data_IF_033269682211
#
_entry.id   IF_033269682211
#
_cell.length_a   1.000
_cell.length_b   1.000
_cell.length_c   1.000
_cell.angle_alpha   90.00
_cell.angle_beta   90.00
_cell.angle_gamma   90.00
#
_symmetry.space_group_name_H-M   'P 1'
#
loop_
_entity.id
_entity.type
_entity.pdbx_description
1 polymer ?
#
# COMPACT_ATOMS: atom_id res chain seq x y z
N UNK A 1 -32.97 16.92 -4.92
CA UNK A 1 -32.38 15.46 -5.99
C UNK A 1 -31.27 15.13 -4.63
N UNK A 2 -30.63 15.42 -3.75
CA UNK A 2 -30.33 14.67 -2.83
C UNK A 2 -30.34 13.65 -1.95
N UNK A 3 -31.57 13.06 -1.37
CA UNK A 3 -31.86 11.88 -0.84
C UNK A 3 -31.49 10.66 -1.84
N UNK A 4 -31.96 10.43 -2.95
CA UNK A 4 -31.49 9.25 -4.31
C UNK A 4 -30.10 9.07 -3.98
N UNK A 5 -29.90 10.37 -4.47
CA UNK A 5 -27.83 10.37 -4.89
C UNK A 5 -27.26 9.70 -3.60
N UNK A 6 -27.45 10.43 -2.28
CA UNK A 6 -27.39 9.88 -1.53
C UNK A 6 -27.52 8.43 -0.80
N UNK A 7 -28.84 7.83 -1.38
CA UNK A 7 -28.76 6.23 -0.96
C UNK A 7 -28.57 5.53 -2.10
N UNK A 8 -28.35 6.17 -3.52
CA UNK A 8 -26.96 5.38 -4.32
C UNK A 8 -25.70 5.66 -3.91
N UNK A 9 -24.99 6.25 -3.20
CA UNK A 9 -23.51 6.25 -3.00
C UNK A 9 -23.54 5.30 -1.47
N UNK A 10 -24.23 5.45 -0.87
CA UNK A 10 -24.31 4.11 0.48
C UNK A 10 -24.48 3.11 -0.19
N UNK A 11 -25.28 2.39 -1.61
CA UNK A 11 -25.36 1.26 -1.80
C UNK A 11 -23.94 0.94 -2.43
N UNK A 12 -23.49 1.61 -3.28
CA UNK A 12 -22.04 1.88 -3.24
C UNK A 12 -21.47 1.25 -2.36
N UNK A 13 -20.95 1.80 -1.26
CA UNK A 13 -20.36 1.86 -0.24
C UNK A 13 -20.18 0.63 0.26
N UNK A 14 -21.33 0.10 0.38
CA UNK A 14 -21.74 -0.96 1.10
C UNK A 14 -20.86 -2.83 0.04
N UNK A 15 -21.35 -2.41 -0.88
CA UNK A 15 -20.36 -3.55 -2.21
C UNK A 15 -18.63 -3.50 -2.15
N UNK A 16 -18.42 -2.38 -1.98
CA UNK A 16 -17.18 -2.23 -1.63
C UNK A 16 -16.66 -2.40 -0.57
N UNK A 17 -17.31 -2.48 0.37
CA UNK A 17 -16.87 -3.08 1.49
C UNK A 17 -17.03 -4.68 1.95
N UNK A 18 -18.46 -4.75 1.56
CA UNK A 18 -18.64 -6.25 1.20
C UNK A 18 -17.40 -7.11 0.29
N UNK A 19 -17.14 -6.29 -0.99
CA UNK A 19 -16.15 -7.21 -1.84
C UNK A 19 -14.37 -6.72 -1.33
N UNK A 20 -14.39 -5.64 -0.21
CA UNK A 20 -13.18 -5.86 0.05
C UNK A 20 -12.90 -7.38 1.12
N UNK A 21 -13.94 -6.86 2.46
CA UNK A 21 -14.03 -8.56 2.96
C UNK A 21 -13.74 -9.87 2.46
N UNK A 22 -14.60 -10.00 1.47
CA UNK A 22 -14.45 -11.28 0.83
C UNK A 22 -12.64 -11.57 -0.41
N UNK A 23 -12.45 -10.46 -0.74
CA UNK A 23 -11.23 -10.38 -1.49
C UNK A 23 -10.11 -10.63 -0.46
N UNK A 24 -10.54 -10.22 0.65
CA UNK A 24 -9.14 -10.63 1.89
C UNK A 24 -9.40 -11.64 2.71
N UNK A 25 -10.71 -12.26 2.34
CA UNK A 25 -10.89 -13.58 2.91
C UNK A 25 -10.18 -14.49 1.96
N UNK A 26 -10.20 -14.39 1.07
CA UNK A 26 -10.26 -15.67 -0.09
C UNK A 26 -9.45 -15.17 -1.35
N UNK A 27 -8.96 -15.92 -2.25
CA UNK A 27 -8.23 -15.84 -3.24
C UNK A 27 -9.01 -15.00 -4.41
N UNK A 28 -8.35 -14.21 -4.96
CA UNK A 28 -9.30 -13.55 -6.21
C UNK A 28 -10.14 -14.26 -6.92
N UNK A 29 -9.69 -15.81 -7.33
CA UNK A 29 -10.59 -15.95 -8.22
C UNK A 29 -12.00 -17.02 -7.84
N UNK A 30 -11.67 -17.25 -6.37
CA UNK A 30 -13.00 -17.91 -5.33
C UNK A 30 -13.66 -17.09 -5.25
N UNK A 31 -13.76 -15.88 -5.03
CA UNK A 31 -14.96 -14.61 -4.84
C UNK A 31 -15.96 -14.64 -5.98
N UNK A 32 -17.16 -15.01 -6.09
CA UNK A 32 -18.01 -14.80 -7.11
C UNK A 32 -18.74 -13.54 -7.06
N UNK A 33 -19.48 -12.55 -7.74
CA UNK A 33 -20.06 -11.49 -7.82
C UNK A 33 -21.39 -11.65 -6.83
N UNK A 34 -22.04 -13.13 -6.90
CA UNK A 34 -22.64 -13.41 -6.16
C UNK A 34 -22.83 -13.43 -4.46
N UNK A 35 -21.94 -13.90 -4.41
CA UNK A 35 -21.01 -13.42 -2.74
C UNK A 35 -21.32 -11.70 -2.44
N UNK A 36 -20.50 -11.23 -3.24
CA UNK A 36 -20.61 -9.53 -3.11
C UNK A 36 -21.94 -9.53 -2.80
N UNK A 37 -22.81 -9.78 -3.34
CA UNK A 37 -24.26 -9.09 -3.89
C UNK A 37 -24.92 -9.73 -2.14
N UNK A 38 -25.19 -11.05 -2.07
CA UNK A 38 -25.35 -11.46 -0.92
C UNK A 38 -25.00 -10.91 0.73
N UNK A 39 -23.60 -10.69 0.26
CA UNK A 39 -23.00 -9.55 1.68
C UNK A 39 -23.58 -8.36 1.61
N UNK A 40 -23.59 -7.74 0.38
CA UNK A 40 -23.70 -6.51 0.34
C UNK A 40 -25.57 -6.30 0.62
N UNK A 41 -26.18 -7.41 1.08
CA UNK A 41 -27.52 -7.24 0.76
C UNK A 41 -28.12 -6.32 -0.40
N UNK A 42 -27.89 -6.88 -1.92
CA UNK A 42 -27.97 -6.33 -3.29
C UNK A 42 -28.63 -7.22 -4.14
N UNK A 43 -28.61 -7.57 -5.53
CA UNK A 43 -28.95 -8.19 -6.67
C UNK A 43 -27.48 -8.02 -6.81
N UNK A 44 -27.03 -9.61 -8.06
CA UNK A 44 -26.02 -9.09 -8.91
C UNK A 44 -26.03 -8.03 -9.98
N UNK A 45 -26.96 -7.98 -10.64
CA UNK A 45 -27.31 -6.91 -11.20
C UNK A 45 -26.76 -5.82 -11.04
N UNK A 46 -27.28 -5.41 -9.83
CA UNK A 46 -27.18 -3.80 -8.97
C UNK A 46 -25.85 -3.93 -8.84
N UNK A 47 -24.79 -4.52 -8.69
CA UNK A 47 -23.58 -4.94 -8.93
C UNK A 47 -22.71 -4.72 -9.96
N UNK A 48 -22.98 -5.18 -10.95
CA UNK A 48 -22.88 -5.18 -12.53
C UNK A 48 -23.09 -3.75 -12.86
N UNK A 49 -24.43 -3.44 -13.29
CA UNK A 49 -24.51 -1.91 -13.49
C UNK A 49 -23.93 -1.12 -12.66
N UNK A 50 -23.38 -1.10 -11.31
CA UNK A 50 -22.47 -0.20 -10.45
C UNK A 50 -21.08 -0.28 -11.29
N UNK A 51 -20.81 -1.35 -11.07
CA UNK A 51 -18.62 -1.81 -11.26
C UNK A 51 -18.65 -1.99 -12.71
N UNK A 52 -19.73 -3.04 -13.21
CA UNK A 52 -19.75 -3.50 -14.57
C UNK A 52 -18.89 -4.78 -14.66
N UNK A 53 -18.25 -5.21 -13.83
CA UNK A 53 -17.16 -6.70 -14.17
C UNK A 53 -16.82 -6.99 -12.06
N UNK A 54 -15.98 -8.29 -12.16
CA UNK A 54 -15.43 -8.67 -10.83
C UNK A 54 -14.30 -7.65 -11.22
N UNK A 55 -13.38 -7.67 -11.96
CA UNK A 55 -11.85 -7.30 -12.33
C UNK A 55 -12.42 -5.35 -12.07
N UNK A 56 -13.48 -4.76 -12.49
CA UNK A 56 -13.34 -3.11 -12.33
C UNK A 56 -13.73 -3.11 -11.00
N UNK A 57 -14.45 -4.45 -10.46
CA UNK A 57 -15.01 -3.85 -8.92
C UNK A 57 -13.81 -4.10 -7.60
N UNK A 58 -13.03 -4.89 -8.20
CA UNK A 58 -11.79 -5.29 -7.74
C UNK A 58 -11.04 -3.98 -7.76
N UNK A 59 -10.56 -3.81 -8.93
CA UNK A 59 -9.71 -1.74 -9.26
C UNK A 59 -10.57 -0.82 -8.19
N UNK A 60 -11.75 -0.40 -8.15
CA UNK A 60 -12.91 0.19 -6.99
C UNK A 60 -12.27 0.06 -5.30
N UNK A 61 -12.35 -1.35 -5.35
CA UNK A 61 -11.95 -1.85 -3.93
C UNK A 61 -10.41 -1.47 -3.55
N UNK A 62 -9.50 -1.63 -4.70
CA UNK A 62 -8.23 -1.60 -4.66
C UNK A 62 -7.85 -0.25 -4.37
N UNK A 63 -8.41 1.21 -5.25
CA UNK A 63 -8.40 2.37 -5.41
C UNK A 63 -8.87 3.11 -4.00
N UNK A 64 -10.38 2.18 -3.21
CA UNK A 64 -10.75 3.10 -1.95
C UNK A 64 -9.84 2.57 -1.12
N UNK A 65 -8.86 1.86 -0.55
CA UNK A 65 -7.86 1.10 0.20
C UNK A 65 -6.67 1.94 -0.05
N UNK A 66 -6.01 2.21 -1.05
CA UNK A 66 -4.98 3.22 -1.35
C UNK A 66 -5.12 4.62 -1.81
N UNK A 67 -6.30 4.77 -1.55
CA UNK A 67 -6.75 6.31 -0.90
C UNK A 67 -6.53 6.88 0.68
N UNK A 68 -6.89 5.78 1.51
CA UNK A 68 -6.41 5.23 2.87
C UNK A 68 -4.81 5.68 3.50
N UNK A 69 -4.42 4.31 2.75
CA UNK A 69 -3.36 4.11 2.65
C UNK A 69 -1.79 5.49 2.58
N UNK A 70 -2.55 6.33 1.30
CA UNK A 70 -2.29 7.88 0.40
C UNK A 70 -2.04 8.43 1.92
N UNK A 71 -3.47 9.05 2.12
CA UNK A 71 -3.09 9.92 3.10
C UNK A 71 -2.97 9.77 4.56
N UNK A 72 -2.78 8.32 4.92
CA UNK A 72 -1.90 8.19 6.14
C UNK A 72 -0.45 8.65 6.12
N UNK A 73 0.19 8.22 4.39
CA UNK A 73 1.48 8.53 4.76
C UNK A 73 1.91 9.99 4.11
N UNK A 74 0.97 10.43 3.39
CA UNK A 74 1.44 11.87 3.02
C UNK A 74 1.45 12.89 4.38
N UNK A 75 0.99 12.64 5.51
CA UNK A 75 1.06 13.08 6.52
C UNK A 75 2.59 13.23 6.78
N UNK A 76 3.49 12.48 6.30
CA UNK A 76 5.03 12.60 6.68
C UNK A 76 5.46 13.69 6.34
N UNK A 77 6.56 14.23 7.27
CA UNK A 77 7.39 15.51 6.66
C UNK A 77 8.10 15.07 5.92
N UNK A 78 8.63 15.68 5.04
CA UNK A 78 9.68 15.35 4.12
C UNK A 78 11.21 16.05 5.07
N UNK A 79 12.49 14.73 4.63
CA UNK A 79 13.48 15.07 5.57
C UNK A 79 13.08 15.12 7.03
N UNK A 80 11.74 14.20 7.60
CA UNK A 80 11.86 13.39 8.86
C UNK A 80 11.53 11.75 8.73
N UNK A 81 12.98 11.67 9.28
CA UNK A 81 13.40 10.13 9.11
C UNK A 81 12.25 9.26 10.00
N UNK A 82 12.46 9.82 11.15
CA UNK A 82 11.25 9.33 12.32
C UNK A 82 10.13 8.90 11.97
N UNK A 83 9.56 10.50 11.24
CA UNK A 83 8.35 10.11 11.11
C UNK A 83 7.49 9.51 10.26
N UNK A 84 8.68 9.31 8.69
CA UNK A 84 8.37 8.66 7.84
C UNK A 84 8.42 7.63 7.81
N UNK A 85 9.21 6.97 8.84
CA UNK A 85 9.16 5.84 9.12
C UNK A 85 8.29 5.00 10.06
N UNK A 86 7.89 5.94 10.93
CA UNK A 86 6.86 5.83 12.04
C UNK A 86 4.90 5.56 11.44
N UNK A 87 5.37 6.79 10.05
CA UNK A 87 3.61 6.57 9.28
C UNK A 87 3.64 5.43 8.35
N UNK A 88 5.22 4.40 7.80
CA UNK A 88 5.39 3.62 7.26
C UNK A 88 4.76 2.21 7.72
N UNK A 89 5.42 1.73 9.01
CA UNK A 89 5.78 0.96 10.35
C UNK A 89 3.71 0.90 10.47
N UNK A 90 3.15 1.81 11.27
CA UNK A 90 1.72 1.73 11.39
C UNK A 90 0.81 1.68 10.13
N UNK A 91 1.30 1.98 9.29
CA UNK A 91 0.53 1.43 7.74
C UNK A 91 0.81 0.28 7.76
N UNK A 92 1.67 -0.34 8.00
CA UNK A 92 2.05 -2.33 7.49
C UNK A 92 1.64 -2.87 8.48
N UNK A 93 1.60 -2.69 9.93
CA UNK A 93 0.56 -3.02 11.15
C UNK A 93 -0.14 -3.03 10.90
N UNK A 94 -1.71 -2.30 10.27
CA UNK A 94 -2.90 -1.91 9.54
C UNK A 94 -3.30 -2.76 8.63
N UNK A 95 -2.29 -2.78 7.86
CA UNK A 95 -2.96 -3.46 6.52
C UNK A 95 -1.56 -4.50 5.40
N UNK A 96 -0.67 -4.99 6.37
CA UNK A 96 0.38 -5.70 5.67
C UNK A 96 0.22 -7.00 5.45
N UNK A 97 -0.85 -7.26 6.39
CA UNK A 97 -1.15 -9.06 6.39
C UNK A 97 -2.08 -9.11 4.95
N UNK A 98 -2.64 -8.05 4.72
CA UNK A 98 -3.80 -8.23 3.66
C UNK A 98 -2.87 -7.96 2.57
N UNK A 99 -1.96 -7.45 2.66
CA UNK A 99 -0.96 -6.69 1.26
C UNK A 99 -0.20 -8.46 1.22
N UNK A 100 0.25 -8.85 1.75
CA UNK A 100 0.89 -10.15 1.64
C UNK A 100 0.24 -11.13 1.33
N UNK A 101 -1.34 -11.35 1.75
CA UNK A 101 -2.16 -12.21 0.98
C UNK A 101 -2.27 -11.88 -0.41
N UNK A 102 -1.77 -10.30 -1.17
CA UNK A 102 -2.29 -10.18 -2.72
C UNK A 102 -0.34 -10.89 -3.14
N UNK A 103 0.57 -10.51 -2.26
CA UNK A 103 1.39 -10.33 -3.09
C UNK A 103 1.65 -12.25 -3.00
N UNK A 104 1.33 -12.85 -2.52
CA UNK A 104 0.92 -13.89 -2.83
C UNK A 104 0.21 -14.95 -3.88
N UNK A 105 -0.36 -14.03 -4.25
CA UNK A 105 -1.29 -14.04 -5.70
C UNK A 105 -1.25 -13.59 -7.09
N UNK A 106 0.04 -12.81 -7.03
CA UNK A 106 0.46 -12.32 -7.90
C UNK A 106 0.84 -12.86 -9.37
N UNK A 107 1.43 -13.89 -9.01
CA UNK A 107 1.73 -14.68 -10.36
C UNK A 107 0.66 -15.51 -10.66
N UNK A 108 -0.79 -15.74 -10.31
CA UNK A 108 -1.63 -15.92 -10.55
C UNK A 108 -2.76 -15.17 -11.26
N UNK A 109 -2.73 -13.77 -11.38
CA UNK A 109 -4.06 -13.28 -11.58
C UNK A 109 -3.41 -11.93 -11.67
N UNK A 110 -3.75 -11.50 -13.14
CA UNK A 110 -3.02 -10.22 -13.75
C UNK A 110 -3.71 -8.78 -13.44
N UNK A 111 -4.86 -8.89 -12.64
CA UNK A 111 -5.63 -7.83 -11.87
C UNK A 111 -5.15 -7.35 -10.49
N UNK A 112 -4.05 -8.82 -10.35
CA UNK A 112 -3.31 -8.49 -9.02
C UNK A 112 -2.42 -7.90 -9.22
N UNK A 113 -1.71 -8.25 -9.96
CA UNK A 113 0.03 -7.87 -10.21
C UNK A 113 -0.42 -6.19 -11.19
N UNK A 114 -1.44 -5.97 -11.84
CA UNK A 114 -1.68 -4.60 -11.94
C UNK A 114 -1.91 -3.97 -10.55
N UNK A 115 -2.55 -3.67 -9.54
CA UNK A 115 -2.88 -3.38 -8.24
C UNK A 115 -1.45 -3.17 -7.74
N UNK A 116 -1.17 -4.37 -7.76
CA UNK A 116 0.44 -4.46 -6.88
C UNK A 116 1.43 -3.13 -7.20
N UNK A 117 1.38 -3.65 -8.63
CA UNK A 117 2.74 -2.77 -9.46
C UNK A 117 2.13 -1.15 -9.26
N UNK A 118 0.75 -0.60 -8.94
CA UNK A 118 0.53 0.65 -8.74
C UNK A 118 0.79 0.91 -7.06
N UNK A 119 0.91 0.19 -6.53
CA UNK A 119 1.29 0.13 -4.75
C UNK A 119 2.68 0.46 -5.05
N UNK A 120 4.07 -0.51 -5.80
CA UNK A 120 5.33 -0.09 -5.57
C UNK A 120 5.75 1.33 -6.26
N UNK A 121 4.87 1.90 -7.61
CA UNK A 121 4.90 3.00 -7.87
C UNK A 121 4.76 4.01 -6.99
N UNK A 122 3.66 3.91 -6.59
CA UNK A 122 3.47 4.86 -5.43
C UNK A 122 4.28 4.79 -4.44
N UNK A 123 4.89 3.63 -3.72
CA UNK A 123 5.72 3.87 -2.54
C UNK A 123 7.27 4.33 -2.86
N UNK A 124 7.68 3.82 -4.03
CA UNK A 124 8.65 4.63 -5.05
C UNK A 124 8.68 6.48 -5.29
N UNK A 125 7.03 7.19 -5.38
CA UNK A 125 6.94 8.12 -5.84
C UNK A 125 7.35 8.72 -3.99
N UNK A 126 6.68 7.82 -2.83
CA UNK A 126 6.50 8.44 -1.30
C UNK A 126 8.15 8.59 -0.87
N UNK A 127 9.03 7.89 -1.56
CA UNK A 127 10.05 7.35 -1.27
C UNK A 127 11.05 8.83 -1.44
N UNK A 128 10.78 9.09 -2.96
CA UNK A 128 11.45 10.58 -3.35
C UNK A 128 10.83 11.84 -2.92
N UNK A 129 9.53 11.91 -2.57
CA UNK A 129 8.77 12.56 -1.77
C UNK A 129 9.61 13.06 -0.52
N UNK A 130 9.50 12.14 0.05
CA UNK A 130 9.78 12.27 2.05
C UNK A 130 11.24 12.37 2.02
N UNK A 131 12.14 11.79 1.36
CA UNK A 131 13.43 12.09 1.73
C UNK A 131 14.01 13.05 0.35
N UNK A 132 13.68 13.54 -0.28
CA UNK A 132 13.80 14.18 -1.04
C UNK A 132 14.77 15.41 -0.31
N UNK A 133 14.94 16.20 0.47
CA UNK A 133 16.19 16.70 1.26
C UNK A 133 17.15 15.71 1.64
N UNK A 134 17.93 14.77 1.57
CA UNK A 134 18.79 14.27 2.02
C UNK A 134 18.93 13.64 0.29
N UNK A 135 18.39 13.03 -0.35
CA UNK A 135 18.38 12.61 -1.79
C UNK A 135 19.15 14.22 -3.03
N UNK A 136 18.43 15.30 -2.25
CA UNK A 136 19.17 16.42 -3.07
C UNK A 136 20.64 16.51 -2.73
N UNK A 137 21.45 16.01 -1.81
CA UNK A 137 22.86 15.67 -1.60
C UNK A 137 23.52 15.02 -2.67
N UNK A 138 23.08 13.94 -2.81
CA UNK A 138 23.44 13.19 -3.79
C UNK A 138 23.64 13.36 -5.05
N UNK A 139 22.93 14.47 -5.72
CA UNK A 139 22.32 15.11 -6.85
C UNK A 139 21.97 14.12 -7.61
N UNK A 140 21.79 14.61 -8.96
CA UNK A 140 21.00 13.49 -9.48
C UNK A 140 21.73 12.26 -11.11
N UNK A 141 21.32 11.51 -11.14
CA UNK A 141 21.74 10.34 -11.98
C UNK A 141 22.07 8.87 -11.21
N UNK A 142 22.52 7.74 -11.85
CA UNK A 142 22.65 6.50 -11.33
C UNK A 142 23.25 6.90 -9.57
N UNK A 143 24.04 7.37 -8.80
CA UNK A 143 24.01 7.36 -7.26
C UNK A 143 22.86 7.67 -6.82
N UNK A 144 22.07 8.22 -7.08
CA UNK A 144 20.70 9.02 -6.57
C UNK A 144 19.68 7.59 -6.67
N UNK A 145 19.71 7.29 -8.06
CA UNK A 145 18.74 5.90 -8.41
C UNK A 145 19.12 4.63 -7.55
N UNK A 146 20.40 3.93 -7.05
CA UNK A 146 20.92 3.35 -6.69
C UNK A 146 20.68 3.63 -5.03
N UNK A 147 20.72 4.83 -4.05
CA UNK A 147 20.13 4.95 -2.94
C UNK A 147 18.75 5.13 -2.81
N UNK A 148 17.60 5.06 -3.87
CA UNK A 148 16.34 5.45 -4.09
C UNK A 148 15.91 3.72 -3.55
N UNK A 149 17.34 2.82 -4.47
CA UNK A 149 16.89 1.17 -4.52
C UNK A 149 17.03 0.79 -3.34
N UNK A 150 18.04 0.96 -2.38
CA UNK A 150 18.77 0.48 -1.25
C UNK A 150 17.18 1.29 -0.26
N UNK A 151 16.54 2.31 -0.13
CA UNK A 151 15.86 2.92 0.86
C UNK A 151 14.49 2.09 0.13
N UNK A 152 14.03 1.94 -1.40
CA UNK A 152 12.62 1.32 -1.29
C UNK A 152 13.26 -0.66 -0.71
N UNK A 153 14.34 -1.02 -1.10
CA UNK A 153 14.44 -2.80 0.25
C UNK A 153 14.27 -2.56 1.18
N UNK A 154 14.82 -1.99 2.02
CA UNK A 154 14.63 -1.66 3.29
C UNK A 154 13.65 -1.12 4.10
N UNK A 155 12.79 -0.47 3.49
CA UNK A 155 11.33 0.23 3.50
C UNK A 155 10.09 -0.59 3.04
N UNK A 156 10.29 -1.87 2.19
CA UNK A 156 9.69 -2.40 1.36
C UNK A 156 8.76 -3.52 2.54
N UNK A 157 7.35 -4.16 2.42
CA UNK A 157 6.58 -4.48 3.20
C UNK A 157 7.20 -5.90 3.40
N UNK A 158 7.91 -6.61 2.70
CA UNK A 158 8.92 -7.60 3.30
C UNK A 158 10.11 -7.52 4.06
N UNK A 159 10.61 -6.45 4.11
CA UNK A 159 11.36 -5.97 5.38
C UNK A 159 10.47 -5.91 6.63
N UNK A 160 9.77 -5.97 6.50
CA UNK A 160 8.52 -5.13 7.81
C UNK A 160 8.11 -6.54 8.23
N UNK A 161 7.97 -7.70 7.34
CA UNK A 161 6.89 -9.21 7.31
C UNK A 161 8.46 -9.63 8.50
N UNK A 162 9.88 -9.81 7.94
CA UNK A 162 10.97 -10.27 8.13
C UNK A 162 10.90 -9.99 9.79
N UNK A 163 10.99 -8.67 9.98
CA UNK A 163 11.43 -8.07 11.58
C UNK A 163 9.91 -8.59 12.24
N UNK A 164 8.75 -8.08 11.84
CA UNK A 164 7.22 -8.35 12.52
C UNK A 164 6.74 -9.78 12.69
N UNK A 165 6.69 -10.67 11.56
CA UNK A 165 6.40 -11.69 11.36
C UNK A 165 7.22 -12.81 11.73
N UNK A 166 8.68 -13.17 11.30
CA UNK A 166 9.55 -14.18 11.09
C UNK A 166 10.29 -13.98 12.15
N UNK A 167 10.57 -13.04 12.80
CA UNK A 167 11.61 -12.78 13.80
C UNK A 167 10.67 -12.10 15.40
N UNK A 168 9.56 -12.12 14.89
CA UNK A 168 8.42 -11.46 16.37
C UNK A 168 8.64 -9.92 17.29
N UNK A 169 9.96 -9.30 16.57
CA UNK A 169 9.85 -8.08 16.90
C UNK A 169 8.51 -6.90 17.71
N UNK A 170 8.78 -6.65 18.43
CA UNK A 170 7.53 -5.29 18.49
C UNK A 170 7.53 -4.48 17.66
N UNK A 171 6.32 -3.81 17.86
CA UNK A 171 6.01 -2.61 16.56
C UNK A 171 7.19 -1.63 16.45
N UNK A 172 7.92 -1.17 18.40
CA UNK A 172 8.60 -0.18 18.27
C UNK A 172 9.94 -0.64 18.03
N UNK A 173 10.10 -1.92 18.39
CA UNK A 173 11.28 -2.49 17.66
C UNK A 173 11.42 -2.55 16.11
N UNK A 174 10.92 -3.01 15.30
CA UNK A 174 10.52 -2.59 14.33
C UNK A 174 10.82 -0.98 13.50
N UNK A 175 10.38 -0.32 14.31
CA UNK A 175 10.24 0.92 13.67
C UNK A 175 11.77 1.32 14.37
N UNK A 176 11.89 1.15 15.27
CA UNK A 176 13.69 1.62 15.41
C UNK A 176 14.65 0.87 14.54
N UNK A 177 14.33 -0.28 14.32
CA UNK A 177 15.32 -1.23 13.08
C UNK A 177 15.32 -0.44 11.91
N UNK A 178 14.07 0.27 11.32
CA UNK A 178 14.06 0.50 9.95
C UNK A 178 14.36 2.07 10.42
N UNK A 179 14.64 2.61 11.24
CA UNK A 179 15.11 4.19 11.52
C UNK A 179 16.22 4.04 11.31
N UNK A 180 17.13 3.12 11.82
CA UNK A 180 18.43 3.22 12.03
C UNK A 180 19.09 2.89 10.79
N UNK A 181 18.56 2.04 9.81
CA UNK A 181 18.76 1.18 8.61
C UNK A 181 18.89 2.55 7.82
N UNK A 182 17.87 2.72 8.04
CA UNK A 182 17.22 4.45 6.94
C UNK A 182 17.97 5.12 7.15
N UNK A 183 18.32 5.83 8.15
CA UNK A 183 19.34 6.68 8.88
C UNK A 183 20.85 6.48 8.52
N UNK A 184 21.05 5.39 8.60
CA UNK A 184 22.45 4.64 8.10
C UNK A 184 22.64 4.59 6.53
N UNK A 185 21.99 4.36 5.86
CA UNK A 185 22.19 4.80 4.59
C UNK A 185 22.20 6.15 4.16
N UNK A 186 21.02 6.89 4.16
CA UNK A 186 21.28 8.68 4.25
C UNK A 186 22.72 9.10 4.58
N UNK A 187 23.36 9.09 5.36
CA UNK A 187 24.41 8.95 6.05
C UNK A 187 25.72 8.55 5.57
N UNK A 188 25.56 7.51 4.90
CA UNK A 188 26.85 6.42 4.18
C UNK A 188 26.76 7.22 2.43
N UNK A 189 25.44 7.86 2.07
CA UNK A 189 25.01 8.25 0.81
C UNK A 189 25.79 9.62 0.79
N UNK A 190 26.34 10.67 1.89
CA UNK A 190 26.09 11.90 1.33
C UNK A 190 28.08 11.53 1.73
N UNK A 191 29.03 10.54 1.77
CA UNK A 191 30.24 10.74 1.99
C UNK A 191 30.52 10.24 0.63
N UNK A 192 29.71 8.87 -0.34
CA UNK A 192 30.28 8.88 -1.61
C UNK A 192 29.87 9.48 -2.47
N UNK A 193 29.52 10.83 -2.64
CA UNK A 193 29.80 12.12 -3.85
C UNK A 193 30.28 13.45 -3.21
N UNK A 194 31.64 12.95 -2.64
CA UNK A 194 32.37 14.05 -1.76
C UNK A 194 33.87 13.30 -2.59
N UNK A 195 33.84 12.29 -3.07
CA UNK A 195 34.82 11.72 -4.07
C UNK A 195 34.51 11.97 -5.76
#
# INVERSE_FOLDING_TARGET
MGVRAAATEATGRRILDAAAALFGEQLYDQVPLLAVAARAGVTVQTVIRRFGSKEQLYHAVARHRSARIRSARDAAIPGDVATAIERLVAGYERWGDEILHLLAQEGRSPVIAEVLADGRRFHRDWLTRVFAPQLARIGDGPAREQELAKLAAVTDLYAWKVLRRDLGLTEERTRAAITEIVTALLVAGNGSAAR
#
